data_IF_846802750809
#
_entry.id   IF_846802750809
#
_cell.length_a   1.000
_cell.length_b   1.000
_cell.length_c   1.000
_cell.angle_alpha   90.00
_cell.angle_beta   90.00
_cell.angle_gamma   90.00
#
_symmetry.space_group_name_H-M   'P 1'
#
loop_
_entity.id
_entity.type
_entity.pdbx_description
1 polymer ?
#
# COMPACT_ATOMS: atom_id res chain seq x y z
N UNK A 1 -18.24 -17.31 34.78
CA UNK A 1 -17.94 -16.77 34.54
C UNK A 1 -17.44 -16.50 34.56
N UNK A 2 -17.49 -16.67 34.06
CA UNK A 2 -17.24 -16.00 33.59
C UNK A 2 -16.93 -15.63 32.89
N UNK A 3 -16.77 -15.92 32.79
CA UNK A 3 -16.71 -15.08 31.79
C UNK A 3 -16.42 -14.89 31.50
N UNK A 4 -16.28 -14.14 31.32
CA UNK A 4 -15.93 -13.64 30.91
C UNK A 4 -15.69 -12.99 30.89
N UNK A 5 -15.82 -13.67 30.39
CA UNK A 5 -15.51 -12.92 30.03
C UNK A 5 -14.91 -12.17 29.10
N UNK A 6 -15.09 -12.92 29.24
CA UNK A 6 -14.60 -12.08 28.50
C UNK A 6 -14.82 -11.33 28.05
N UNK A 7 -15.12 -11.12 28.74
CA UNK A 7 -15.28 -10.79 27.20
C UNK A 7 -15.11 -9.97 27.02
N UNK A 8 -15.85 -9.79 27.31
CA UNK A 8 -15.42 -8.66 26.99
C UNK A 8 -14.48 -8.46 25.67
N UNK A 9 -13.76 -9.28 26.20
CA UNK A 9 -12.41 -9.75 25.27
C UNK A 9 -12.88 -9.55 23.58
N UNK A 10 -14.34 -10.45 23.76
CA UNK A 10 -14.34 -10.60 21.91
C UNK A 10 -14.46 -9.62 21.64
N UNK A 11 -14.64 -8.38 22.05
CA UNK A 11 -14.45 -7.08 21.00
C UNK A 11 -13.57 -6.55 20.99
N UNK A 12 -12.46 -6.36 21.75
CA UNK A 12 -11.36 -6.25 21.72
C UNK A 12 -10.51 -7.30 20.56
N UNK A 13 -11.03 -8.61 20.79
CA UNK A 13 -10.44 -9.24 19.84
C UNK A 13 -10.93 -9.10 18.30
N UNK A 14 -11.77 -8.66 18.20
CA UNK A 14 -12.31 -7.94 16.94
C UNK A 14 -11.48 -6.93 16.64
N UNK A 15 -11.40 -5.93 17.33
CA UNK A 15 -10.41 -4.56 17.29
C UNK A 15 -9.21 -5.03 16.99
N UNK A 16 -8.76 -6.41 17.73
CA UNK A 16 -7.04 -6.88 18.02
C UNK A 16 -6.78 -7.75 17.01
N UNK A 17 -8.11 -7.53 15.57
CA UNK A 17 -7.91 -8.78 14.49
C UNK A 17 -6.63 -8.15 13.68
N UNK A 18 -6.08 -9.11 12.64
CA UNK A 18 -5.06 -8.62 11.91
C UNK A 18 -5.78 -7.31 11.27
N UNK A 19 -4.31 -6.44 10.99
CA UNK A 19 -4.56 -5.19 10.40
C UNK A 19 -3.63 -5.65 9.14
N UNK A 20 -3.95 -5.49 7.91
CA UNK A 20 -4.12 -5.79 6.49
C UNK A 20 -4.23 -4.64 5.83
N UNK A 21 -3.57 -4.88 4.34
CA UNK A 21 -4.42 -3.61 3.09
C UNK A 21 -5.56 -4.21 2.25
N UNK A 22 -6.26 -3.85 2.30
CA UNK A 22 -7.99 -3.91 1.91
C UNK A 22 -8.02 -3.44 0.33
N UNK A 23 -7.55 -2.65 0.04
CA UNK A 23 -7.74 -2.46 -1.28
C UNK A 23 -6.14 -1.60 -1.65
N UNK A 24 -5.70 -1.94 -2.98
CA UNK A 24 -4.40 -1.50 -3.99
C UNK A 24 -4.77 -1.25 -4.85
N UNK A 25 -4.54 0.11 -5.54
CA UNK A 25 -5.18 1.07 -7.04
C UNK A 25 -3.75 1.29 -7.61
N UNK A 26 -3.06 0.95 -8.36
CA UNK A 26 -3.56 -0.39 -9.42
C UNK A 26 -3.98 -1.71 -8.56
N UNK A 27 -5.09 -2.22 -9.32
CA UNK A 27 -4.91 -3.37 -8.48
C UNK A 27 -4.72 -4.47 -9.13
N UNK A 28 -4.23 -5.90 -7.79
CA UNK A 28 -3.41 -6.54 -8.89
C UNK A 28 -3.43 -7.14 -10.05
N UNK A 29 -2.68 -7.19 -10.94
CA UNK A 29 -2.79 -7.80 -12.63
C UNK A 29 -2.84 -6.92 -13.64
N UNK A 30 -3.36 -5.64 -12.50
CA UNK A 30 -3.48 -4.55 -13.54
C UNK A 30 -3.02 -3.98 -14.90
N UNK A 31 -3.32 -3.88 -16.33
CA UNK A 31 -2.17 -3.57 -16.95
C UNK A 31 -2.98 -2.19 -17.90
N UNK A 32 -2.21 -1.60 -18.38
CA UNK A 32 -2.58 -0.43 -19.03
C UNK A 32 -2.85 0.91 -18.20
N UNK A 33 -1.50 0.79 -16.89
CA UNK A 33 -1.57 1.67 -16.18
C UNK A 33 -1.25 2.72 -17.07
N UNK A 34 -1.42 4.43 -16.35
CA UNK A 34 -0.60 5.81 -16.85
C UNK A 34 0.96 5.20 -16.08
N UNK A 35 1.85 5.74 -17.20
CA UNK A 35 3.20 6.01 -16.48
C UNK A 35 3.68 6.78 -14.95
N UNK A 36 2.08 7.72 -14.99
CA UNK A 36 2.68 9.20 -14.29
C UNK A 36 1.26 8.47 -12.55
N UNK A 37 0.59 7.21 -13.19
CA UNK A 37 -0.09 6.66 -11.81
C UNK A 37 0.44 6.32 -10.87
N UNK A 38 -0.21 7.02 -9.33
CA UNK A 38 0.30 7.12 -8.32
C UNK A 38 -0.22 5.36 -7.66
N UNK A 39 0.55 5.27 -6.43
CA UNK A 39 0.16 3.73 -5.64
C UNK A 39 -0.59 3.91 -4.85
N UNK A 40 -1.81 3.24 -4.76
CA UNK A 40 -2.66 3.69 -3.53
C UNK A 40 -2.87 2.31 -2.73
N UNK A 41 -2.71 2.34 -1.18
CA UNK A 41 -2.83 1.54 -0.78
C UNK A 41 -4.04 1.61 0.71
N UNK A 42 -5.10 1.48 1.09
CA UNK A 42 -6.14 1.74 1.64
C UNK A 42 -5.55 0.48 2.50
N UNK A 43 -5.44 0.68 4.11
CA UNK A 43 -5.25 -0.20 5.46
C UNK A 43 -6.66 -0.51 6.29
N UNK A 44 -6.54 -1.36 7.00
CA UNK A 44 -8.22 -1.84 7.76
C UNK A 44 -7.84 -1.05 8.90
N UNK A 45 -7.03 -0.21 9.45
CA UNK A 45 -6.32 0.79 10.55
C UNK A 45 -5.78 1.65 10.73
N UNK A 46 -5.43 2.44 11.17
CA UNK A 46 -4.87 3.71 10.76
C UNK A 46 -3.36 3.24 10.96
N UNK A 47 -1.88 3.40 10.33
CA UNK A 47 -1.05 3.16 10.49
C UNK A 47 -0.19 4.32 11.42
N UNK A 48 1.18 3.79 11.80
CA UNK A 48 1.89 4.25 12.45
C UNK A 48 2.77 5.59 11.52
N UNK A 49 3.02 6.57 11.75
CA UNK A 49 3.17 7.67 10.45
C UNK A 49 5.17 6.77 10.12
N UNK A 50 5.72 6.67 11.47
CA UNK A 50 7.13 6.12 11.64
C UNK A 50 7.32 5.43 10.87
N UNK A 51 6.66 4.33 10.57
CA UNK A 51 6.56 2.98 10.20
C UNK A 51 6.24 3.35 8.63
N UNK A 52 6.02 4.53 8.07
CA UNK A 52 5.36 4.93 6.77
C UNK A 52 6.71 5.54 5.77
N UNK A 53 7.01 4.84 4.93
CA UNK A 53 8.46 5.34 4.50
C UNK A 53 8.50 4.65 2.94
N UNK A 54 9.06 4.51 2.13
CA UNK A 54 10.18 3.54 0.99
C UNK A 54 10.31 2.50 1.50
N UNK A 55 10.86 2.30 2.68
CA UNK A 55 11.60 0.88 2.87
C UNK A 55 10.33 0.16 3.46
N UNK A 56 9.34 0.43 3.59
CA UNK A 56 7.83 -0.28 3.95
C UNK A 56 6.76 -0.65 3.12
N UNK A 57 6.48 0.52 2.08
CA UNK A 57 6.18 0.70 0.94
C UNK A 57 6.39 1.29 -0.50
N UNK A 58 6.87 0.25 -1.28
CA UNK A 58 8.01 0.61 -2.22
C UNK A 58 7.48 -0.11 -3.55
N UNK A 59 7.73 0.33 -4.85
CA UNK A 59 7.57 -0.36 -6.15
C UNK A 59 8.99 -0.63 -6.66
N UNK A 60 8.90 -1.78 -7.45
CA UNK A 60 9.80 -2.20 -8.06
C UNK A 60 9.88 -2.98 -9.35
N UNK A 61 10.94 -2.60 -10.01
CA UNK A 61 10.33 -3.38 -11.50
C UNK A 61 11.04 -4.67 -11.37
N UNK A 62 10.17 -5.43 -12.27
CA UNK A 62 10.58 -6.97 -12.16
C UNK A 62 11.74 -7.21 -12.59
N UNK A 63 12.48 -8.23 -12.01
CA UNK A 63 14.16 -7.72 -12.06
C UNK A 63 14.66 -6.87 -10.99
N UNK A 64 14.44 -6.14 -10.16
CA UNK A 64 14.64 -5.96 -8.64
C UNK A 64 14.97 -4.58 -8.51
N UNK A 65 14.93 -3.87 -9.53
CA UNK A 65 15.27 -2.26 -9.29
C UNK A 65 14.34 -1.23 -8.63
N UNK A 66 14.58 -1.05 -7.53
CA UNK A 66 13.63 -0.26 -6.82
C UNK A 66 12.97 1.23 -7.79
N UNK A 67 11.65 1.62 -7.62
CA UNK A 67 11.96 3.03 -8.41
C UNK A 67 11.65 4.08 -7.14
N UNK A 68 12.50 5.23 -7.96
CA UNK A 68 12.22 5.85 -6.69
C UNK A 68 11.04 6.63 -6.41
N UNK A 69 10.64 6.47 -5.20
CA UNK A 69 9.53 7.22 -4.98
C UNK A 69 9.29 8.44 -3.70
N UNK A 70 7.89 8.58 -2.69
CA UNK A 70 7.86 9.30 -2.46
C UNK A 70 6.17 8.78 -1.63
N UNK A 71 6.64 8.49 -0.19
CA UNK A 71 5.49 7.82 0.54
C UNK A 71 4.69 9.19 1.78
N UNK A 72 3.36 9.25 0.91
CA UNK A 72 2.73 10.16 2.19
C UNK A 72 1.22 9.29 2.76
N UNK A 73 1.17 9.51 3.63
CA UNK A 73 -0.27 8.90 4.56
C UNK A 73 -1.09 10.68 4.70
N UNK A 74 -2.38 9.60 4.59
CA UNK A 74 -3.43 10.46 4.67
C UNK A 74 -3.90 10.94 5.94
N UNK A 75 -4.36 11.77 6.52
CA UNK A 75 -4.75 12.65 7.31
C UNK A 75 -5.65 11.68 8.35
N UNK A 76 -6.37 10.74 7.87
CA UNK A 76 -7.03 9.76 8.66
C UNK A 76 -5.71 8.46 9.31
N UNK A 77 -4.89 8.56 8.25
CA UNK A 77 -3.98 7.25 8.93
C UNK A 77 -4.13 5.62 7.89
N UNK A 78 -5.26 6.08 7.31
CA UNK A 78 -5.50 4.66 6.32
C UNK A 78 -4.93 4.39 4.87
N UNK A 79 -4.43 5.78 4.04
CA UNK A 79 -4.42 5.35 2.87
C UNK A 79 -2.85 6.04 2.54
N UNK A 80 -2.01 5.31 2.32
CA UNK A 80 -0.84 5.22 1.76
C UNK A 80 -0.43 5.85 -0.03
N UNK A 81 -0.48 6.63 0.04
CA UNK A 81 0.29 7.11 -1.59
C UNK A 81 1.17 6.87 -2.04
N UNK A 82 1.30 6.15 -2.76
CA UNK A 82 3.51 6.52 -3.35
C UNK A 82 3.13 6.85 -4.64
N UNK A 83 4.05 7.74 -4.73
CA UNK A 83 4.28 8.96 -5.71
C UNK A 83 5.64 8.58 -6.40
N UNK A 84 5.80 8.37 -7.87
CA UNK A 84 7.44 8.11 -8.29
C UNK A 84 8.09 9.37 -8.54
N UNK A 85 9.11 9.40 -8.29
CA UNK A 85 9.60 10.79 -8.68
C UNK A 85 10.13 10.91 -10.38
N UNK A 86 9.69 10.18 -11.38
CA UNK A 86 10.04 9.90 -12.63
C UNK A 86 9.00 8.80 -13.28
N UNK A 87 9.14 8.63 -14.45
CA UNK A 87 7.87 8.05 -15.17
C UNK A 87 8.39 6.79 -14.78
N UNK A 88 7.11 5.66 -14.73
CA UNK A 88 7.49 4.76 -14.73
C UNK A 88 8.01 4.15 -16.44
N UNK A 89 8.60 2.85 -16.39
CA UNK A 89 9.39 2.41 -17.35
C UNK A 89 7.80 1.31 -18.12
N UNK A 90 7.32 1.87 -18.99
CA UNK A 90 6.34 1.02 -20.05
C UNK A 90 6.68 -0.44 -20.74
N UNK A 91 5.42 -1.24 -20.24
CA UNK A 91 5.86 -2.53 -20.62
C UNK A 91 6.65 -3.58 -19.71
N UNK A 92 6.88 -2.63 -18.50
CA UNK A 92 7.96 -3.59 -17.66
C UNK A 92 6.77 -4.23 -16.45
N UNK A 93 6.72 -5.40 -15.78
CA UNK A 93 6.21 -5.35 -14.56
C UNK A 93 6.35 -5.10 -13.42
N UNK A 94 5.65 -4.37 -12.75
CA UNK A 94 5.88 -3.64 -11.61
C UNK A 94 5.43 -4.34 -10.13
N UNK A 95 6.43 -4.38 -9.00
CA UNK A 95 6.07 -5.12 -8.58
C UNK A 95 5.75 -3.99 -6.88
N UNK A 96 4.76 -4.07 -6.30
CA UNK A 96 4.18 -3.23 -4.93
C UNK A 96 4.13 -4.24 -3.96
N UNK A 97 5.03 -3.98 -2.88
CA UNK A 97 5.85 -4.64 -1.50
C UNK A 97 4.97 -3.55 -0.44
N UNK A 98 4.28 -3.86 -0.02
CA UNK A 98 3.79 -3.51 1.82
C UNK A 98 4.41 -4.05 2.53
N UNK A 99 5.21 -4.44 3.33
CA UNK A 99 6.05 -4.97 4.30
C UNK A 99 7.06 -4.02 5.23
N UNK A 100 6.82 -4.34 6.75
CA UNK A 100 7.48 -3.82 7.79
C UNK A 100 6.50 -2.65 8.10
N UNK A 101 5.44 -1.98 7.80
CA UNK A 101 4.62 -1.15 8.31
C UNK A 101 3.32 -1.40 9.31
N UNK A 102 3.17 -1.03 10.15
CA UNK A 102 2.45 -1.27 11.75
C UNK A 102 1.57 0.22 12.28
N UNK A 103 0.62 -0.56 12.59
CA UNK A 103 -0.50 0.36 12.68
C UNK A 103 -0.19 1.30 13.95
N UNK A 104 -1.62 2.38 14.34
CA UNK A 104 -1.29 3.08 15.55
C UNK A 104 -0.75 2.70 16.67
N UNK A 105 -1.55 1.35 16.98
CA UNK A 105 -0.86 0.66 18.40
C UNK A 105 0.55 -0.53 17.85
N UNK A 106 1.49 -0.05 17.20
CA UNK A 106 2.53 -0.89 16.81
C UNK A 106 2.63 -2.42 16.55
N UNK A 107 0.77 -2.64 16.23
CA UNK A 107 1.06 -4.36 15.41
C UNK A 107 1.59 -4.38 13.65
N UNK A 108 2.05 -5.30 13.68
CA UNK A 108 2.08 -5.38 12.31
C UNK A 108 1.25 -5.70 11.19
N UNK A 109 1.14 -5.11 10.06
CA UNK A 109 0.14 -5.37 8.90
C UNK A 109 0.87 -5.83 8.50
N UNK A 110 0.23 -6.95 8.05
CA UNK A 110 0.18 -7.75 6.72
C UNK A 110 0.81 -7.68 5.59
N UNK A 111 1.78 -8.42 5.70
CA UNK A 111 2.48 -8.06 4.23
C UNK A 111 2.02 -8.40 3.22
N UNK A 112 1.98 -7.41 2.00
CA UNK A 112 1.02 -7.41 1.24
C UNK A 112 2.02 -7.44 -0.66
N UNK A 113 1.63 -7.99 -1.18
CA UNK A 113 2.18 -7.65 -2.90
C UNK A 113 1.09 -7.77 -3.41
N UNK A 114 1.55 -6.79 -5.25
CA UNK A 114 0.66 -6.84 -6.51
C UNK A 114 1.51 -6.62 -7.29
N UNK A 115 1.26 -6.84 -8.46
CA UNK A 115 1.71 -6.38 -9.69
C UNK A 115 0.40 -5.51 -10.81
N UNK A 116 1.54 -4.75 -11.58
CA UNK A 116 0.57 -4.11 -12.60
C UNK A 116 1.93 -3.86 -13.18
N UNK A 117 1.07 -3.32 -14.86
CA UNK A 117 2.15 -3.22 -15.66
C UNK A 117 1.28 -1.66 -16.39
N UNK A 118 2.96 -0.83 -16.93
CA UNK A 118 2.47 0.46 -17.21
C UNK A 118 2.51 0.89 -18.62
N UNK A 119 1.06 1.24 -19.38
CA UNK A 119 1.16 1.22 -21.02
C UNK A 119 2.48 2.64 -20.93
N UNK A 120 2.37 2.87 -22.48
CA UNK A 120 3.47 3.76 -23.03
C UNK A 120 2.94 5.22 -22.57
N UNK A 121 1.75 5.46 -21.91
CA UNK A 121 1.46 7.27 -22.24
C UNK A 121 1.59 7.38 -20.63
N UNK A 122 1.37 8.48 -20.56
CA UNK A 122 1.56 8.92 -18.98
C UNK A 122 -0.39 10.25 -19.26
N UNK A 123 -0.55 10.07 -18.39
CA UNK A 123 -1.97 11.26 -18.02
C UNK A 123 -1.62 12.25 -18.99
N UNK A 124 -0.71 12.95 -18.28
CA UNK A 124 -0.23 14.25 -19.26
C UNK A 124 -0.64 14.40 -20.45
N UNK A 125 0.11 12.93 -21.23
CA UNK A 125 0.23 12.77 -22.69
C UNK A 125 -0.90 12.91 -23.22
N UNK A 126 -2.51 13.21 -22.28
CA UNK A 126 -3.56 13.32 -22.98
C UNK A 126 -4.22 14.48 -23.38
N UNK A 127 -4.67 14.56 -24.66
CA UNK A 127 -5.19 15.67 -24.86
C UNK A 127 -6.55 15.96 -23.52
N UNK A 128 -6.29 17.37 -23.50
CA UNK A 128 -7.13 17.88 -22.32
C UNK A 128 -8.47 18.20 -22.76
#
# INVERSE_FOLDING_TARGET
>A
MILRGHHGAARDSSAAGPVWVTKVDPGDGATGVFRDTPVLARLSHPADAASVHTGSFRVEECGGAEVPGVVLLSPDGRLLIWTATRLLAPGVEHLVTADGLKDHRGRQVVPHRSRFMPCALARDDLPG
#
